data_IF_633441935166
#
_entry.id   IF_633441935166
#
_cell.length_a   1.000
_cell.length_b   1.000
_cell.length_c   1.000
_cell.angle_alpha   90.00
_cell.angle_beta   90.00
_cell.angle_gamma   90.00
#
_symmetry.space_group_name_H-M   'P 1'
#
loop_
_entity.id
_entity.type
_entity.pdbx_description
1 polymer ?
#
# COMPACT_ATOMS: atom_id res chain seq x y z
N UNK A 1 -19.44 -8.32 40.37
CA UNK A 1 -18.49 -8.31 39.98
C UNK A 1 -17.99 -8.85 38.58
N UNK A 2 -19.81 -9.44 37.80
CA UNK A 2 -19.63 -9.71 36.81
C UNK A 2 -19.44 -8.29 35.60
N UNK A 3 -20.56 -7.37 35.90
CA UNK A 3 -19.96 -6.44 35.33
C UNK A 3 -19.02 -5.84 34.59
N UNK A 4 -17.72 -5.56 34.48
CA UNK A 4 -16.34 -5.13 34.41
C UNK A 4 -15.74 -6.11 33.03
N UNK A 5 -16.62 -6.96 32.97
CA UNK A 5 -15.78 -8.12 31.87
C UNK A 5 -16.55 -8.01 30.88
N UNK A 6 -18.32 -7.95 30.74
CA UNK A 6 -18.85 -7.78 29.73
C UNK A 6 -18.40 -6.56 29.15
N UNK A 7 -18.44 -4.88 29.73
CA UNK A 7 -17.71 -3.76 28.88
C UNK A 7 -16.10 -4.06 28.42
N UNK A 8 -15.65 -5.08 28.94
CA UNK A 8 -14.12 -4.78 28.45
C UNK A 8 -14.16 -5.44 27.09
N UNK A 9 -14.96 -6.83 26.95
CA UNK A 9 -15.62 -7.93 26.01
C UNK A 9 -16.13 -6.48 24.40
N UNK A 10 -16.99 -6.19 25.19
CA UNK A 10 -17.65 -5.28 24.38
C UNK A 10 -16.77 -4.16 23.45
N UNK A 11 -15.87 -3.34 24.14
CA UNK A 11 -15.01 -2.72 23.75
C UNK A 11 -13.41 -3.64 22.60
N UNK A 12 -13.36 -4.39 23.08
CA UNK A 12 -12.38 -5.35 22.14
C UNK A 12 -13.19 -5.74 20.74
N UNK A 13 -14.60 -5.65 20.78
CA UNK A 13 -15.47 -6.21 19.62
C UNK A 13 -15.22 -5.15 18.68
N UNK A 14 -15.89 -4.27 18.89
CA UNK A 14 -15.96 -2.53 18.54
C UNK A 14 -14.52 -2.23 18.06
N UNK A 15 -13.68 -2.61 18.46
CA UNK A 15 -12.14 -2.35 18.10
C UNK A 15 -11.84 -3.20 16.71
N UNK A 16 -11.88 -4.45 16.93
CA UNK A 16 -11.73 -5.39 16.15
C UNK A 16 -12.05 -4.58 14.65
N UNK A 17 -13.61 -4.40 14.52
CA UNK A 17 -14.54 -3.75 13.97
C UNK A 17 -13.61 -2.83 12.95
N UNK A 18 -13.21 -1.97 13.72
CA UNK A 18 -12.93 -0.58 13.16
C UNK A 18 -11.26 -0.79 12.00
N UNK A 19 -10.64 -1.71 13.16
CA UNK A 19 -9.25 -2.28 12.46
C UNK A 19 -9.35 -3.08 11.27
N UNK A 20 -10.70 -4.40 11.13
CA UNK A 20 -10.65 -5.01 10.09
C UNK A 20 -11.41 -4.21 8.96
N UNK A 21 -12.12 -3.00 9.40
CA UNK A 21 -12.89 -2.25 7.89
C UNK A 21 -11.48 -1.45 7.07
N UNK A 22 -10.87 -1.00 8.04
CA UNK A 22 -9.60 -0.38 7.15
C UNK A 22 -8.77 -1.32 6.70
N UNK A 23 -8.66 -2.75 6.50
CA UNK A 23 -7.64 -3.71 5.81
C UNK A 23 -8.02 -4.30 5.10
N UNK A 24 -9.26 -4.31 4.96
CA UNK A 24 -10.49 -5.23 3.88
C UNK A 24 -10.41 -4.70 2.41
N UNK A 25 -10.32 -3.53 2.39
CA UNK A 25 -10.46 -2.82 0.92
C UNK A 25 -8.61 -3.00 -0.08
N UNK A 26 -8.82 -4.07 -0.55
CA UNK A 26 -7.95 -4.45 -2.03
C UNK A 26 -8.81 -4.79 -3.39
N UNK A 27 -8.71 -3.58 -3.29
CA UNK A 27 -10.04 -2.95 -5.01
C UNK A 27 -8.88 -3.01 -6.18
N UNK A 28 -9.31 -3.88 -7.07
CA UNK A 28 -8.29 -4.03 -8.42
C UNK A 28 -7.77 -2.55 -8.41
N UNK A 29 -6.56 -2.88 -9.04
CA UNK A 29 -6.12 -1.52 -8.82
C UNK A 29 -6.20 -0.50 -10.29
N UNK A 30 -7.64 0.17 -10.53
CA UNK A 30 -8.25 1.25 -11.40
C UNK A 30 -6.52 1.83 -11.86
N UNK A 31 -5.84 1.88 -13.11
CA UNK A 31 -4.71 3.02 -13.27
C UNK A 31 -4.74 4.04 -13.35
N UNK A 32 -4.02 4.92 -12.86
CA UNK A 32 -3.43 6.15 -12.34
C UNK A 32 -4.08 7.23 -13.98
N UNK A 33 -5.19 7.93 -13.79
CA UNK A 33 -5.71 8.44 -14.85
C UNK A 33 -6.11 8.51 -15.62
N UNK A 34 -7.05 7.23 -15.23
CA UNK A 34 -8.28 6.67 -16.00
C UNK A 34 -9.63 6.84 -15.27
N UNK A 35 -10.49 6.84 -16.27
CA UNK A 35 -11.68 6.84 -15.59
C UNK A 35 -12.97 6.34 -16.38
N UNK A 36 -13.27 4.99 -15.81
CA UNK A 36 -14.05 4.39 -16.58
C UNK A 36 -15.73 4.88 -16.61
N UNK A 37 -16.21 5.02 -17.37
CA UNK A 37 -17.72 4.84 -17.39
C UNK A 37 -18.83 3.70 -16.41
N UNK A 38 -19.35 4.58 -15.07
CA UNK A 38 -19.97 4.51 -14.68
C UNK A 38 -21.01 3.63 -14.58
N UNK A 39 -21.68 3.92 -16.16
CA UNK A 39 -22.70 3.01 -16.32
C UNK A 39 -22.18 1.54 -16.97
N UNK A 40 -21.06 0.96 -17.12
CA UNK A 40 -20.58 -0.17 -17.41
C UNK A 40 -20.85 -0.80 -16.50
N UNK A 41 -21.37 -2.09 -16.62
CA UNK A 41 -21.65 -3.24 -16.10
C UNK A 41 -19.34 -3.70 -15.71
N UNK A 42 -19.71 -4.58 -14.81
CA UNK A 42 -18.34 -4.85 -14.34
C UNK A 42 -17.86 -6.40 -15.37
N UNK A 43 -18.90 -7.27 -16.01
CA UNK A 43 -18.84 -7.60 -16.98
C UNK A 43 -18.22 -7.59 -18.43
N UNK A 44 -18.76 -6.19 -18.51
CA UNK A 44 -18.41 -4.87 -20.07
C UNK A 44 -17.48 -4.63 -20.17
N UNK A 45 -16.43 -3.85 -18.89
CA UNK A 45 -15.41 -3.55 -18.26
C UNK A 45 -14.82 -4.57 -18.81
N UNK A 46 -14.45 -5.74 -18.05
CA UNK A 46 -14.08 -7.09 -18.48
C UNK A 46 -13.40 -7.83 -19.83
N UNK A 47 -14.70 -7.25 -20.49
CA UNK A 47 -14.93 -7.50 -22.09
C UNK A 47 -14.05 -6.49 -22.36
N UNK A 48 -14.15 -5.27 -22.47
CA UNK A 48 -13.18 -4.61 -23.20
C UNK A 48 -12.16 -4.59 -23.08
N UNK A 49 -11.17 -4.71 -21.73
CA UNK A 49 -10.07 -5.35 -21.33
C UNK A 49 -9.70 -6.17 -22.02
N UNK A 50 -10.48 -7.37 -22.11
CA UNK A 50 -9.71 -8.63 -22.38
C UNK A 50 -9.71 -8.13 -24.03
N UNK A 51 -10.91 -7.69 -24.73
CA UNK A 51 -10.79 -7.33 -26.18
C UNK A 51 -9.61 -6.21 -26.74
N UNK A 52 -9.17 -5.52 -25.97
CA UNK A 52 -8.05 -4.86 -25.96
C UNK A 52 -6.97 -5.57 -26.27
N UNK A 53 -6.66 -6.16 -24.65
CA UNK A 53 -5.35 -7.30 -24.83
C UNK A 53 -5.57 -7.90 -26.01
N UNK A 54 -6.58 -9.09 -26.18
CA UNK A 54 -6.30 -9.62 -27.15
C UNK A 54 -6.44 -8.84 -28.47
N UNK A 55 -6.36 -7.61 -29.33
CA UNK A 55 -6.25 -6.98 -30.00
C UNK A 55 -4.98 -7.02 -30.94
N UNK A 56 -5.18 -7.00 -32.51
CA UNK A 56 -3.73 -7.02 -33.21
C UNK A 56 -2.94 -7.66 -33.16
N UNK A 57 -2.83 -9.13 -33.75
CA UNK A 57 -1.71 -9.69 -33.79
C UNK A 57 -1.60 -11.02 -32.40
N UNK A 58 -1.97 -10.27 -31.16
CA UNK A 58 -1.79 -11.29 -30.12
C UNK A 58 -2.40 -12.47 -29.70
N UNK A 59 -3.73 -12.36 -30.68
CA UNK A 59 -4.40 -13.93 -30.79
C UNK A 59 -3.13 -14.80 -31.62
N UNK A 60 -2.88 -14.30 -32.82
CA UNK A 60 -1.77 -15.17 -33.93
C UNK A 60 -0.75 -15.03 -33.00
N UNK A 61 -0.24 -14.56 -32.22
CA UNK A 61 1.38 -14.75 -31.52
C UNK A 61 0.84 -15.98 -30.68
N UNK A 62 0.08 -15.75 -29.94
CA UNK A 62 -0.69 -16.95 -28.59
C UNK A 62 -1.12 -18.50 -29.67
N UNK A 63 -1.53 -18.24 -30.49
CA UNK A 63 -1.96 -19.39 -30.97
C UNK A 63 -1.33 -20.31 -31.94
N UNK A 64 -0.22 -19.65 -32.91
CA UNK A 64 1.21 -19.59 -33.76
C UNK A 64 1.92 -20.25 -32.50
N UNK A 65 2.37 -19.63 -31.05
CA UNK A 65 3.18 -20.04 -29.93
C UNK A 65 3.40 -21.00 -29.10
N UNK A 66 2.04 -21.04 -29.25
CA UNK A 66 1.07 -22.21 -28.69
C UNK A 66 1.38 -23.29 -29.75
N UNK A 67 1.10 -23.55 -30.53
CA UNK A 67 1.33 -24.67 -31.57
C UNK A 67 2.73 -25.04 -31.55
N UNK A 68 3.33 -24.43 -32.04
CA UNK A 68 5.02 -24.46 -32.27
C UNK A 68 5.82 -24.84 -31.00
N UNK A 69 5.41 -24.82 -29.83
CA UNK A 69 5.70 -25.42 -28.10
C UNK A 69 5.22 -26.63 -28.69
N UNK A 70 3.79 -27.04 -29.00
CA UNK A 70 3.21 -28.38 -29.20
C UNK A 70 3.97 -29.11 -30.04
N UNK A 71 4.41 -28.59 -30.90
CA UNK A 71 5.11 -29.38 -32.16
C UNK A 71 6.68 -29.85 -31.75
N UNK A 72 7.14 -28.78 -30.98
CA UNK A 72 8.85 -29.03 -30.53
C UNK A 72 8.54 -29.86 -29.40
N UNK A 73 7.34 -30.44 -28.64
CA UNK A 73 7.68 -31.66 -28.04
C UNK A 73 7.64 -32.97 -28.34
N UNK A 74 7.00 -32.91 -30.12
CA UNK A 74 7.29 -33.88 -30.82
C UNK A 74 8.20 -34.02 -31.87
N UNK A 75 9.29 -32.95 -32.09
CA UNK A 75 9.75 -32.74 -33.29
C UNK A 75 11.13 -32.08 -33.32
N UNK A 76 11.56 -31.56 -31.55
CA UNK A 76 12.61 -31.48 -31.23
C UNK A 76 12.64 -29.70 -30.57
N UNK A 77 13.58 -29.60 -29.66
CA UNK A 77 13.52 -28.30 -28.41
C UNK A 77 13.88 -26.97 -29.12
N UNK A 78 14.03 -26.96 -30.76
CA UNK A 78 13.87 -25.91 -31.20
C UNK A 78 13.08 -24.88 -31.55
N UNK A 79 11.96 -25.59 -31.93
CA UNK A 79 10.31 -25.48 -32.10
C UNK A 79 9.65 -24.93 -31.05
N UNK A 80 10.07 -25.38 -30.06
CA UNK A 80 9.28 -25.00 -28.51
C UNK A 80 10.08 -23.91 -28.05
N UNK A 81 11.50 -23.79 -28.28
CA UNK A 81 12.44 -22.53 -27.88
C UNK A 81 11.69 -21.29 -28.87
N UNK A 82 11.61 -21.42 -30.19
CA UNK A 82 10.86 -20.82 -31.15
C UNK A 82 9.47 -20.17 -30.36
N UNK A 83 8.67 -21.20 -30.41
CA UNK A 83 6.88 -21.16 -30.04
C UNK A 83 6.77 -20.06 -28.58
N UNK A 84 7.94 -20.44 -27.77
CA UNK A 84 8.02 -19.96 -26.26
C UNK A 84 8.26 -18.47 -26.62
N UNK A 85 9.58 -18.11 -27.80
CA UNK A 85 9.52 -16.82 -27.99
C UNK A 85 8.58 -16.17 -28.71
N UNK A 86 7.60 -16.70 -29.16
CA UNK A 86 6.52 -16.13 -30.14
C UNK A 86 5.48 -15.79 -28.73
N UNK A 87 5.26 -16.74 -27.84
CA UNK A 87 3.89 -16.29 -26.91
C UNK A 87 4.70 -15.00 -25.81
N UNK A 88 6.41 -14.96 -25.66
CA UNK A 88 6.54 -13.95 -24.36
C UNK A 88 6.36 -12.56 -25.63
N UNK A 89 6.46 -12.86 -27.23
CA UNK A 89 6.53 -11.46 -28.21
C UNK A 89 4.68 -11.10 -27.81
N UNK A 90 3.77 -12.17 -27.59
CA UNK A 90 2.34 -11.97 -27.63
C UNK A 90 1.90 -11.06 -26.47
N UNK A 91 2.47 -12.17 -25.17
CA UNK A 91 2.03 -11.49 -23.90
C UNK A 91 2.49 -10.08 -24.06
N UNK A 92 4.43 -9.70 -24.41
CA UNK A 92 4.33 -8.31 -24.17
C UNK A 92 3.59 -7.22 -25.68
N UNK A 93 3.35 -7.90 -26.01
CA UNK A 93 2.43 -7.00 -27.04
C UNK A 93 0.87 -6.88 -26.10
N UNK A 94 0.35 -7.93 -25.83
CA UNK A 94 -0.80 -7.71 -24.95
C UNK A 94 -0.92 -7.14 -23.71
N UNK A 95 0.60 -6.64 -22.54
CA UNK A 95 0.94 -5.94 -21.74
C UNK A 95 1.30 -4.53 -22.29
N UNK A 96 1.63 -4.44 -23.51
CA UNK A 96 1.71 -2.90 -24.51
C UNK A 96 0.30 -2.67 -24.64
N UNK A 97 -0.95 -2.80 -25.27
CA UNK A 97 -1.98 -3.15 -25.66
C UNK A 97 -2.95 -2.76 -24.34
N UNK A 98 -2.53 -3.06 -22.96
CA UNK A 98 -3.06 -2.93 -21.77
C UNK A 98 -2.60 -1.39 -21.44
N UNK A 99 -1.18 -1.55 -20.85
CA UNK A 99 -0.61 0.20 -21.12
C UNK A 99 -0.75 0.82 -22.17
N UNK A 100 -1.06 0.82 -22.98
CA UNK A 100 -1.67 2.02 -24.19
C UNK A 100 -3.49 2.26 -23.55
N UNK A 101 -4.07 1.17 -23.41
CA UNK A 101 -5.72 1.23 -22.79
C UNK A 101 -5.44 2.58 -21.35
N UNK A 102 -4.75 2.10 -20.87
CA UNK A 102 -4.61 2.30 -19.01
C UNK A 102 -3.61 4.01 -19.04
N UNK A 103 -2.33 4.29 -19.73
CA UNK A 103 -1.64 5.34 -19.52
C UNK A 103 -1.72 5.82 -20.99
N UNK A 104 -2.78 5.92 -22.15
CA UNK A 104 -2.63 6.47 -23.04
C UNK A 104 -1.25 6.56 -23.61
N UNK A 105 -0.33 5.76 -23.47
CA UNK A 105 1.28 5.89 -23.92
C UNK A 105 0.89 4.53 -25.02
N UNK A 106 0.97 4.27 -26.62
CA UNK A 106 0.63 3.73 -27.62
C UNK A 106 1.95 3.65 -28.74
N UNK A 107 2.60 2.85 -28.30
CA UNK A 107 3.61 2.61 -28.76
C UNK A 107 2.88 1.57 -30.79
N UNK A 108 2.08 2.31 -30.94
CA UNK A 108 1.74 1.58 -32.48
C UNK A 108 2.31 2.59 -33.64
N UNK A 109 3.17 1.58 -34.36
CA UNK A 109 3.38 2.61 -35.59
C UNK A 109 2.74 3.63 -36.79
N UNK A 110 1.25 2.66 -36.92
CA UNK A 110 0.24 3.52 -37.49
C UNK A 110 -0.96 4.35 -36.61
N UNK A 111 -0.47 4.75 -35.41
CA UNK A 111 -1.07 6.12 -34.73
C UNK A 111 -2.22 5.92 -34.35
N UNK A 112 -3.16 4.42 -34.59
CA UNK A 112 -4.22 4.88 -34.48
C UNK A 112 -4.64 3.34 -32.97
N UNK A 113 -4.47 3.19 -31.78
CA UNK A 113 -5.24 3.02 -31.03
C UNK A 113 -6.42 2.99 -31.17
N UNK A 114 -7.49 1.61 -31.27
CA UNK A 114 -8.90 1.55 -31.01
C UNK A 114 -9.45 1.71 -30.40
N UNK A 115 -9.30 2.34 -29.04
CA UNK A 115 -9.55 3.01 -28.01
C UNK A 115 -9.79 5.09 -28.56
N UNK A 116 -8.95 5.74 -29.18
CA UNK A 116 -8.57 6.69 -29.72
C UNK A 116 -10.11 6.86 -30.46
N UNK A 117 -10.65 5.57 -31.21
CA UNK A 117 -12.05 5.83 -32.22
C UNK A 117 -12.89 6.87 -31.77
N UNK A 118 -13.44 6.50 -30.54
CA UNK A 118 -14.46 7.67 -29.97
C UNK A 118 -13.70 7.56 -28.24
N UNK A 119 -13.11 8.54 -27.80
CA UNK A 119 -13.48 9.02 -26.26
C UNK A 119 -15.09 9.16 -25.48
N UNK A 120 -14.46 8.68 -24.40
CA UNK A 120 -16.14 9.28 -23.84
C UNK A 120 -17.10 7.84 -23.92
N UNK A 121 -17.39 6.75 -24.51
CA UNK A 121 -17.79 5.57 -24.34
C UNK A 121 -17.77 4.66 -23.32
N UNK A 122 -16.32 4.43 -23.32
CA UNK A 122 -15.80 3.60 -22.11
C UNK A 122 -15.25 4.16 -20.95
N UNK A 123 -14.77 4.77 -21.42
CA UNK A 123 -13.55 5.60 -20.08
C UNK A 123 -13.67 6.76 -21.09
N UNK A 124 -12.31 7.77 -19.54
CA UNK A 124 -11.77 8.99 -20.43
C UNK A 124 -10.25 8.93 -19.68
N UNK A 125 -9.38 9.40 -20.33
CA UNK A 125 -7.76 9.83 -20.03
C UNK A 125 -7.42 11.02 -19.72
N UNK A 126 -6.83 11.32 -18.71
CA UNK A 126 -6.26 12.86 -18.97
C UNK A 126 -5.59 13.24 -20.48
N UNK A 127 -5.08 12.47 -20.77
CA UNK A 127 -4.41 12.42 -22.19
C UNK A 127 -5.59 13.28 -22.98
N UNK A 128 -6.59 12.39 -23.24
CA UNK A 128 -7.67 13.09 -24.27
C UNK A 128 -8.26 14.36 -24.35
N UNK A 129 -7.76 15.19 -23.24
CA UNK A 129 -7.81 16.19 -23.24
C UNK A 129 -7.01 17.17 -23.52
N UNK A 130 -5.37 16.96 -23.75
CA UNK A 130 -4.25 17.82 -24.32
C UNK A 130 -4.59 18.43 -25.45
N UNK A 131 -5.30 18.41 -26.30
CA UNK A 131 -5.57 18.90 -27.46
C UNK A 131 -6.89 20.44 -27.44
N UNK A 132 -7.18 20.08 -26.34
CA UNK A 132 -7.92 21.26 -26.14
C UNK A 132 -8.11 22.50 -25.41
N UNK A 133 -6.79 22.73 -25.54
CA UNK A 133 -5.85 23.59 -24.06
C UNK A 133 -5.76 23.64 -22.93
N UNK A 134 -4.91 24.04 -22.02
CA UNK A 134 -4.34 24.00 -20.86
C UNK A 134 -5.54 23.91 -19.47
N UNK A 135 -6.43 24.42 -19.94
CA UNK A 135 -7.61 24.31 -18.64
C UNK A 135 -8.27 23.27 -18.92
N UNK A 136 -8.89 22.85 -19.87
CA UNK A 136 -9.19 21.94 -20.47
C UNK A 136 -8.96 20.33 -19.48
N UNK A 137 -7.33 20.86 -20.18
CA UNK A 137 -6.32 19.51 -19.56
C UNK A 137 -6.49 19.41 -17.71
N UNK A 138 -6.11 20.68 -17.31
CA UNK A 138 -5.97 21.01 -15.95
C UNK A 138 -7.55 20.83 -14.58
N UNK A 139 -8.18 20.74 -15.55
CA UNK A 139 -9.90 20.61 -15.04
C UNK A 139 -9.91 18.68 -15.47
N UNK A 140 -9.54 18.25 -16.30
CA UNK A 140 -9.33 16.63 -16.37
C UNK A 140 -9.04 15.88 -15.41
N UNK A 141 -7.79 16.22 -15.39
CA UNK A 141 -6.72 15.76 -14.14
C UNK A 141 -7.03 15.75 -12.83
N UNK A 142 -7.41 17.03 -12.79
CA UNK A 142 -8.02 17.14 -10.79
C UNK A 142 -9.00 16.44 -10.86
N UNK A 143 -10.23 15.91 -12.04
CA UNK A 143 -11.20 15.33 -11.50
C UNK A 143 -11.46 14.07 -11.42
N UNK A 144 -10.33 13.29 -12.01
CA UNK A 144 -9.85 12.07 -12.27
C UNK A 144 -8.84 11.89 -10.93
N UNK A 145 -8.36 12.41 -10.65
CA UNK A 145 -7.26 12.29 -9.36
C UNK A 145 -8.20 12.66 -7.80
N UNK A 146 -9.16 13.35 -8.08
CA UNK A 146 -10.05 13.36 -6.45
C UNK A 146 -11.43 12.32 -6.78
N UNK A 147 -11.42 11.69 -7.43
CA UNK A 147 -12.54 10.74 -7.99
C UNK A 147 -11.27 9.55 -7.25
N UNK A 148 -9.99 9.09 -8.17
CA UNK A 148 -9.16 8.36 -7.59
C UNK A 148 -8.63 8.26 -6.03
N UNK A 149 -8.20 9.09 -5.28
CA UNK A 149 -8.29 9.26 -3.79
C UNK A 149 -9.95 9.21 -2.96
N UNK A 150 -10.84 9.79 -3.66
CA UNK A 150 -12.18 9.04 -2.83
C UNK A 150 -12.38 7.74 -2.74
N UNK A 151 -11.87 7.07 -3.80
CA UNK A 151 -12.12 5.53 -4.37
C UNK A 151 -11.60 4.84 -3.27
N UNK A 152 -9.91 5.19 -3.15
CA UNK A 152 -8.75 4.83 -2.76
C UNK A 152 -8.97 4.84 -1.15
N UNK A 153 -9.78 5.49 -0.24
CA UNK A 153 -9.80 6.36 0.69
C UNK A 153 -9.78 5.41 1.77
N UNK A 154 -9.02 5.12 2.64
CA UNK A 154 -8.77 4.14 3.75
C UNK A 154 -10.05 4.64 5.02
N UNK A 155 -10.42 6.12 4.74
CA UNK A 155 -11.86 6.28 5.56
C UNK A 155 -13.38 5.82 5.04
N UNK A 156 -13.19 5.29 4.17
CA UNK A 156 -14.46 4.57 2.76
C UNK A 156 -15.40 4.50 3.84
N UNK A 157 -14.85 3.49 5.00
CA UNK A 157 -16.39 2.92 5.61
C UNK A 157 -16.71 3.77 6.61
N UNK A 158 -16.18 5.31 7.13
CA UNK A 158 -16.57 5.99 7.58
C UNK A 158 -17.81 7.23 6.83
N UNK A 159 -17.01 7.40 5.37
CA UNK A 159 -18.03 7.99 4.47
C UNK A 159 -19.60 7.37 4.29
N UNK A 160 -20.29 8.38 3.65
CA UNK A 160 -21.57 7.63 3.10
C UNK A 160 -21.21 6.81 2.14
N UNK A 161 -21.83 6.04 1.94
CA UNK A 161 -21.33 4.47 1.07
C UNK A 161 -21.69 5.03 -0.61
N UNK A 162 -22.79 6.07 -0.49
CA UNK A 162 -22.58 6.33 -1.85
C UNK A 162 -22.07 7.50 -2.22
N UNK A 163 -20.99 8.06 -1.72
CA UNK A 163 -20.32 9.27 -1.79
C UNK A 163 -19.38 9.01 -2.95
N UNK A 164 -18.48 8.25 -3.36
CA UNK A 164 -17.58 7.40 -4.24
C UNK A 164 -18.56 7.40 -5.44
N UNK A 165 -19.34 6.53 -5.54
CA UNK A 165 -20.49 6.31 -6.24
C UNK A 165 -21.10 7.99 -7.21
N UNK A 166 -21.26 8.82 -6.63
CA UNK A 166 -21.82 9.75 -7.02
C UNK A 166 -20.64 10.52 -7.50
N UNK A 167 -19.37 10.88 -6.74
CA UNK A 167 -18.40 11.04 -6.96
C UNK A 167 -17.94 10.94 -8.77
N UNK A 168 -18.16 9.52 -8.62
CA UNK A 168 -17.45 9.06 -9.91
C UNK A 168 -18.27 9.53 -11.19
N UNK A 169 -20.13 9.46 -10.85
CA UNK A 169 -20.77 9.98 -12.07
C UNK A 169 -20.68 11.03 -11.96
N UNK A 170 -20.66 12.33 -11.38
CA UNK A 170 -20.40 13.99 -11.09
C UNK A 170 -19.06 14.11 -12.02
N UNK A 171 -17.59 13.53 -11.82
CA UNK A 171 -16.33 13.43 -12.58
C UNK A 171 -16.87 12.44 -14.14
N UNK A 172 -17.75 11.93 -14.60
CA UNK A 172 -18.03 11.34 -15.65
C UNK A 172 -18.68 12.55 -16.58
N UNK A 173 -19.59 13.15 -15.31
CA UNK A 173 -20.61 14.19 -16.44
C UNK A 173 -19.72 15.77 -16.63
N UNK A 174 -18.64 15.80 -15.71
CA UNK A 174 -18.12 16.68 -15.77
C UNK A 174 -17.15 16.65 -16.94
N UNK A 175 -16.37 15.52 -17.44
CA UNK A 175 -15.49 14.53 -18.59
C UNK A 175 -16.72 15.05 -19.64
N UNK A 176 -17.78 14.60 -19.91
CA UNK A 176 -18.38 14.40 -20.71
C UNK A 176 -18.82 15.78 -21.06
N UNK A 177 -19.09 16.98 -20.62
CA UNK A 177 -19.52 18.31 -20.50
C UNK A 177 -17.91 18.89 -21.69
N UNK A 178 -16.90 18.66 -20.84
CA UNK A 178 -15.88 19.24 -21.40
C UNK A 178 -15.49 18.04 -22.99
N UNK A 179 -15.57 16.96 -22.87
CA UNK A 179 -15.55 16.30 -24.57
C UNK A 179 -16.53 16.90 -25.17
N UNK A 180 -17.79 17.49 -25.27
CA UNK A 180 -18.61 17.92 -25.98
C UNK A 180 -18.43 18.96 -26.15
N UNK A 181 -17.29 19.70 -25.68
CA UNK A 181 -16.70 21.07 -26.36
C UNK A 181 -15.52 21.41 -26.93
N UNK A 182 -14.92 20.08 -27.33
CA UNK A 182 -13.79 20.00 -28.30
C UNK A 182 -14.00 20.46 -29.62
N UNK A 183 -15.41 20.37 -30.20
CA UNK A 183 -15.58 20.98 -31.08
C UNK A 183 -15.61 22.45 -31.44
N UNK A 184 -15.99 22.72 -30.67
CA UNK A 184 -16.59 24.22 -30.18
C UNK A 184 -14.71 24.87 -30.19
N UNK A 185 -13.69 24.48 -29.20
CA UNK A 185 -12.26 24.85 -28.89
C UNK A 185 -11.41 24.23 -30.24
N UNK A 186 -12.38 23.42 -31.22
CA UNK A 186 -11.10 23.73 -32.15
C UNK A 186 -11.74 24.77 -33.36
N UNK A 187 -13.14 25.03 -33.16
CA UNK A 187 -13.86 26.63 -33.99
C UNK A 187 -12.72 27.48 -33.39
N UNK A 188 -12.55 27.74 -32.11
CA UNK A 188 -12.46 29.08 -31.53
C UNK A 188 -11.22 29.25 -31.75
N UNK A 189 -10.08 27.87 -32.05
CA UNK A 189 -8.93 28.12 -31.87
C UNK A 189 -8.49 28.57 -33.58
N UNK A 190 -9.38 27.82 -34.91
CA UNK A 190 -9.49 28.34 -36.01
C UNK A 190 -9.78 29.76 -36.86
N UNK A 191 -10.84 29.86 -35.65
CA UNK A 191 -11.05 31.85 -36.02
C UNK A 191 -10.48 32.23 -35.65
N UNK A 192 -10.05 32.40 -34.31
CA UNK A 192 -8.54 33.43 -33.95
C UNK A 192 -7.94 33.40 -34.93
N UNK A 193 -7.02 32.51 -36.10
CA UNK A 193 -6.70 32.74 -36.73
C UNK A 193 -6.89 33.39 -37.91
N UNK A 194 -7.88 34.15 -38.23
CA UNK A 194 -9.18 34.62 -39.39
C UNK A 194 -9.51 36.45 -38.41
N UNK A 195 -8.32 36.97 -39.06
CA UNK A 195 -8.99 38.14 -38.46
C UNK A 195 -10.33 38.99 -39.05
N UNK A 196 -10.89 38.69 -39.91
CA UNK A 196 -12.17 39.08 -40.30
C UNK A 196 -13.38 38.07 -39.39
N UNK A 197 -12.84 37.41 -38.28
CA UNK A 197 -14.15 36.53 -37.12
C UNK A 197 -13.13 36.80 -36.60
N UNK A 198 -12.59 37.84 -35.62
CA UNK A 198 -12.03 38.07 -34.32
C UNK A 198 -13.26 37.78 -33.45
N UNK A 199 -14.23 39.00 -33.55
CA UNK A 199 -15.54 39.23 -32.63
C UNK A 199 -16.14 37.63 -32.07
N UNK A 200 -15.79 37.00 -33.04
CA UNK A 200 -16.91 35.42 -33.09
C UNK A 200 -16.09 34.87 -32.28
N UNK A 201 -14.84 34.72 -32.70
CA UNK A 201 -13.63 34.00 -32.32
C UNK A 201 -13.35 34.55 -30.46
N UNK A 202 -13.27 35.80 -30.12
CA UNK A 202 -13.87 36.19 -28.88
C UNK A 202 -15.16 35.73 -27.99
N UNK A 203 -15.88 35.75 -28.66
CA UNK A 203 -17.31 35.40 -27.97
C UNK A 203 -17.30 33.98 -27.49
N UNK A 204 -17.39 33.21 -28.71
CA UNK A 204 -16.96 32.07 -28.69
C UNK A 204 -16.25 31.68 -27.68
N UNK A 205 -14.51 32.06 -27.32
CA UNK A 205 -13.93 32.19 -26.23
C UNK A 205 -14.22 32.32 -25.24
N UNK A 206 -15.20 32.99 -24.76
CA UNK A 206 -15.80 33.91 -23.92
C UNK A 206 -16.52 32.59 -23.12
N UNK A 207 -17.64 32.11 -23.76
CA UNK A 207 -18.46 31.52 -23.74
C UNK A 207 -17.61 29.86 -23.21
N UNK A 208 -16.92 29.63 -23.78
CA UNK A 208 -15.84 28.20 -23.63
C UNK A 208 -15.08 28.79 -21.90
N UNK A 209 -14.69 30.07 -21.84
CA UNK A 209 -14.30 30.36 -20.51
C UNK A 209 -15.29 30.18 -19.44
N UNK A 210 -16.64 30.74 -19.43
CA UNK A 210 -17.71 30.64 -18.61
C UNK A 210 -18.51 29.19 -17.91
N UNK A 211 -17.97 28.36 -19.19
CA UNK A 211 -18.15 26.85 -18.99
C UNK A 211 -17.00 26.40 -18.32
N UNK A 212 -16.19 26.58 -18.43
CA UNK A 212 -14.84 26.32 -17.96
C UNK A 212 -14.87 26.97 -16.27
N UNK A 213 -15.23 27.63 -16.19
CA UNK A 213 -15.99 28.08 -14.67
C UNK A 213 -16.39 27.30 -14.01
N UNK A 214 -17.27 27.10 -14.19
CA UNK A 214 -18.64 26.68 -13.47
C UNK A 214 -18.00 24.62 -13.38
N UNK A 215 -17.58 24.51 -14.35
CA UNK A 215 -16.93 23.27 -14.53
C UNK A 215 -15.74 23.19 -13.47
N UNK A 216 -14.95 24.16 -13.35
CA UNK A 216 -14.06 24.24 -11.94
C UNK A 216 -14.84 24.10 -10.99
N UNK A 217 -15.63 25.05 -10.90
CA UNK A 217 -16.62 24.88 -9.59
C UNK A 217 -16.86 23.68 -8.99
N UNK A 218 -17.19 22.63 -9.57
CA UNK A 218 -17.76 21.36 -9.51
C UNK A 218 -16.43 20.42 -8.99
N UNK A 219 -15.44 20.50 -10.10
CA UNK A 219 -14.09 19.91 -9.52
C UNK A 219 -13.41 20.43 -8.45
N UNK A 220 -13.57 21.55 -8.06
CA UNK A 220 -13.01 22.39 -6.63
C UNK A 220 -13.85 21.59 -5.19
N UNK A 221 -15.36 21.58 -5.49
CA UNK A 221 -16.33 20.31 -4.62
C UNK A 221 -15.89 19.14 -4.32
N UNK A 222 -15.67 18.30 -5.58
CA UNK A 222 -14.73 17.68 -5.60
C UNK A 222 -13.29 17.11 -4.99
N UNK A 223 -12.81 17.75 -5.17
CA UNK A 223 -11.41 18.16 -4.48
C UNK A 223 -11.75 18.39 -3.29
N UNK A 224 -12.55 19.33 -2.91
CA UNK A 224 -13.00 19.27 -1.55
C UNK A 224 -13.31 18.36 -0.72
N UNK A 225 -14.30 17.27 -1.21
CA UNK A 225 -14.64 15.88 -0.62
C UNK A 225 -13.35 15.15 -0.11
N UNK A 226 -12.39 14.90 -1.46
CA UNK A 226 -11.19 14.25 -1.84
C UNK A 226 -10.13 14.36 -0.30
N UNK A 227 -9.97 16.28 -0.34
CA UNK A 227 -9.44 16.91 0.57
C UNK A 227 -9.79 16.52 2.41
N UNK A 228 -10.92 16.41 2.47
CA UNK A 228 -11.85 15.61 3.42
C UNK A 228 -11.50 14.47 4.22
N UNK A 229 -11.81 13.94 2.86
CA UNK A 229 -11.19 12.18 3.10
C UNK A 229 -10.22 11.99 3.62
N UNK A 230 -9.30 12.86 2.99
CA UNK A 230 -7.66 12.36 2.83
C UNK A 230 -7.29 12.62 5.21
N UNK A 231 -7.73 14.05 5.30
CA UNK A 231 -8.03 14.20 6.66
C UNK A 231 -8.69 13.59 7.32
N UNK A 232 -9.56 13.43 6.92
CA UNK A 232 -10.29 12.19 8.21
C UNK A 232 -9.65 10.74 8.38
N UNK A 233 -8.96 9.85 7.21
CA UNK A 233 -8.09 9.40 6.83
C UNK A 233 -6.96 9.80 7.94
N UNK A 234 -6.08 10.83 8.09
CA UNK A 234 -5.29 10.88 9.07
C UNK A 234 -6.01 11.02 10.01
N UNK A 235 -6.74 11.28 10.81
CA UNK A 235 -6.92 11.55 12.18
C UNK A 235 -7.33 9.95 12.55
N UNK A 236 -8.40 9.18 11.87
CA UNK A 236 -8.13 7.74 12.15
C UNK A 236 -7.30 7.32 12.12
N UNK A 237 -6.09 7.64 11.67
CA UNK A 237 -4.93 6.65 11.64
C UNK A 237 -3.90 7.65 13.15
N UNK A 238 -3.97 8.70 13.33
CA UNK A 238 -3.47 9.23 14.85
C UNK A 238 -4.34 9.11 16.01
N UNK A 239 -5.84 8.48 15.65
CA UNK A 239 -6.37 8.00 16.80
C UNK A 239 -5.95 6.29 17.13
N UNK A 240 -5.68 6.05 16.17
CA UNK A 240 -5.10 4.51 16.47
C UNK A 240 -3.71 4.32 16.59
N UNK A 241 -2.51 5.51 16.35
CA UNK A 241 -1.93 5.49 17.03
C UNK A 241 -1.68 5.34 18.63
N UNK A 242 -2.74 7.06 18.80
CA UNK A 242 -2.71 7.12 19.97
C UNK A 242 -3.44 6.21 21.26
N UNK A 243 -4.54 5.12 20.25
CA UNK A 243 -4.87 4.12 21.29
C UNK A 243 -3.71 3.23 21.72
N UNK A 244 -3.14 2.52 20.53
CA UNK A 244 -1.63 1.44 20.58
C UNK A 244 -1.01 1.98 21.53
N UNK A 245 -0.44 3.70 21.40
CA UNK A 245 0.64 4.36 22.18
C UNK A 245 0.20 3.93 23.71
N UNK A 246 -1.33 4.34 24.56
CA UNK A 246 -2.11 4.13 25.63
C UNK A 246 -1.79 3.07 26.35
N UNK A 247 -2.18 1.80 25.37
CA UNK A 247 -2.28 0.41 25.35
C UNK A 247 -0.92 -0.04 25.59
N UNK A 248 -0.07 0.27 25.01
CA UNK A 248 1.81 0.20 25.40
C UNK A 248 2.57 0.49 26.78
N UNK A 249 1.95 2.32 26.71
CA UNK A 249 1.90 2.52 28.03
C UNK A 249 1.44 2.06 29.28
N UNK A 250 0.30 1.26 29.21
CA UNK A 250 -0.64 0.75 30.12
C UNK A 250 0.30 -0.54 30.46
N UNK A 251 0.60 -1.27 29.81
CA UNK A 251 1.13 -2.47 29.46
C UNK A 251 3.16 -2.36 30.27
N UNK A 252 3.66 -1.29 29.57
CA UNK A 252 4.95 -1.28 30.61
C UNK A 252 4.89 -0.90 31.52
N UNK A 253 3.79 0.21 32.30
CA UNK A 253 3.51 0.48 33.65
C UNK A 253 3.16 -0.67 34.69
N UNK A 254 2.61 -1.78 33.79
CA UNK A 254 2.44 -3.27 35.12
C UNK A 254 4.01 -3.82 34.98
N UNK A 255 4.84 -3.63 33.99
CA UNK A 255 6.33 -3.70 34.36
C UNK A 255 6.96 -3.31 35.35
N UNK A 256 6.28 -2.92 36.69
CA UNK A 256 7.59 -2.51 37.81
C UNK A 256 8.36 -2.87 37.78
N UNK A 257 9.44 -1.80 37.93
CA UNK A 257 10.69 -2.11 38.08
C UNK A 257 11.05 -2.26 39.62
N UNK A 258 10.46 -2.11 40.62
CA UNK A 258 10.24 -2.15 42.24
C UNK A 258 10.63 -3.75 42.23
N UNK A 259 9.52 -4.58 41.52
CA UNK A 259 9.13 -6.31 41.65
C UNK A 259 10.36 -6.89 40.54
N UNK A 260 11.01 -6.00 39.89
CA UNK A 260 11.95 -6.76 39.15
C UNK A 260 13.53 -7.10 39.93
N UNK A 261 13.53 -5.66 41.04
CA UNK A 261 14.04 -4.98 42.10
C UNK A 261 14.49 -5.97 43.46
N UNK A 262 12.69 -5.99 43.50
CA UNK A 262 13.21 -7.09 44.61
C UNK A 262 13.43 -8.18 44.81
N UNK A 263 12.68 -9.46 43.61
CA UNK A 263 13.00 -9.96 43.05
C UNK A 263 14.09 -10.94 42.88
N UNK A 264 15.61 -9.59 42.40
CA UNK A 264 16.64 -10.18 42.16
C UNK A 264 17.35 -10.07 43.42
N UNK A 265 16.56 -8.90 44.27
CA UNK A 265 17.42 -8.89 45.82
C UNK A 265 16.90 -10.07 46.79
N UNK A 266 15.78 -10.55 46.55
CA UNK A 266 15.09 -12.09 46.60
C UNK A 266 16.19 -13.36 46.60
N UNK A 267 16.48 -13.38 45.20
CA UNK A 267 16.97 -14.17 44.57
C UNK A 267 18.45 -14.49 45.41
N UNK A 268 19.12 -12.97 45.21
CA UNK A 268 20.42 -12.55 46.01
C UNK A 268 20.57 -13.26 47.67
N UNK A 269 19.49 -12.95 48.17
CA UNK A 269 19.13 -13.17 49.85
C UNK A 269 18.94 -14.84 49.63
N UNK A 270 18.49 -15.44 48.95
CA UNK A 270 18.37 -16.71 48.86
C UNK A 270 19.39 -18.05 48.73
N UNK A 271 20.48 -17.27 47.77
CA UNK A 271 21.46 -17.73 46.95
C UNK A 271 22.44 -17.58 48.33
N UNK A 272 22.56 -16.43 48.97
CA UNK A 272 23.63 -16.29 50.20
C UNK A 272 23.08 -17.12 51.10
N UNK A 273 22.38 -17.09 51.73
CA UNK A 273 21.62 -18.11 52.46
C UNK A 273 21.96 -19.72 52.64
N UNK A 274 21.44 -20.20 51.06
CA UNK A 274 22.11 -21.39 50.65
C UNK A 274 23.14 -21.80 50.87
N UNK A 275 24.22 -20.86 50.51
CA UNK A 275 25.68 -20.94 50.17
C UNK A 275 26.10 -20.85 51.35
N UNK A 276 25.52 -19.96 52.63
CA UNK A 276 26.45 -19.88 53.94
C UNK A 276 25.95 -21.36 54.57
N UNK A 277 24.65 -21.53 54.64
CA UNK A 277 24.26 -23.21 55.04
C UNK A 277 24.76 -24.32 54.73
N UNK A 278 25.24 -24.42 53.33
CA UNK A 278 26.09 -25.21 52.92
C UNK A 278 27.63 -25.35 53.25
N UNK A 279 28.45 -23.98 53.70
CA UNK A 279 29.45 -24.11 53.91
C UNK A 279 29.66 -24.30 55.10
N UNK A 280 28.79 -23.94 56.27
CA UNK A 280 28.42 -24.60 57.78
C UNK A 280 28.10 -25.83 57.63
N UNK A 281 27.63 -26.39 56.79
CA UNK A 281 27.46 -28.10 56.83
C UNK A 281 28.37 -28.80 56.35
N UNK A 282 29.65 -28.00 55.25
CA UNK A 282 30.55 -28.72 54.99
C UNK A 282 31.70 -28.48 55.96
N UNK A 283 31.74 -27.37 57.04
CA UNK A 283 33.14 -27.34 57.52
C UNK A 283 33.78 -26.25 57.11
N UNK A 284 33.27 -25.46 55.83
CA UNK A 284 34.45 -24.69 55.08
C UNK A 284 34.66 -23.44 56.02
N UNK A 285 35.31 -23.15 55.77
CA UNK A 285 36.38 -21.70 56.78
C UNK A 285 35.37 -20.11 55.60
N UNK A 286 35.11 -19.75 56.87
CA UNK A 286 34.75 -18.10 56.44
C UNK A 286 34.75 -17.44 54.69
N UNK A 287 34.02 -17.59 54.54
CA UNK A 287 33.92 -16.53 53.07
C UNK A 287 35.08 -15.38 53.46
N UNK A 288 35.53 -15.16 52.39
CA UNK A 288 36.72 -13.75 52.18
C UNK A 288 35.97 -12.46 52.50
N UNK A 289 34.68 -12.23 51.88
CA UNK A 289 34.15 -11.11 52.52
C UNK A 289 33.60 -10.89 53.98
N UNK A 290 33.65 -11.81 54.64
CA UNK A 290 33.20 -12.23 56.41
C UNK A 290 34.61 -12.48 57.02
N UNK A 291 35.82 -12.21 56.57
CA UNK A 291 37.15 -12.20 56.92
C UNK A 291 37.03 -10.85 57.53
N UNK A 292 37.68 -10.21 58.73
CA UNK A 292 38.26 -9.00 59.35
C UNK A 292 39.07 -8.34 57.85
N UNK A 293 39.16 -6.88 57.40
CA UNK A 293 39.84 -6.98 56.29
C UNK A 293 41.30 -6.53 56.78
N UNK A 294 41.52 -6.91 57.78
CA UNK A 294 42.98 -6.84 58.77
C UNK A 294 43.57 -8.14 58.41
N UNK A 295 42.71 -9.46 57.65
CA UNK A 295 43.32 -10.78 57.44
C UNK A 295 43.29 -10.67 55.86
N UNK A 296 43.07 -9.88 54.88
CA UNK A 296 43.19 -9.69 53.81
C UNK A 296 44.33 -9.28 53.57
N UNK A 297 45.85 -10.38 53.41
CA UNK A 297 46.86 -9.87 52.73
C UNK A 297 46.55 -9.76 51.14
N UNK A 298 47.27 -8.79 50.28
CA UNK A 298 47.20 -8.48 48.92
C UNK A 298 47.71 -9.53 48.11
N UNK A 299 48.54 -10.42 49.17
CA UNK A 299 49.24 -11.11 48.22
C UNK A 299 49.15 -12.82 48.30
N UNK A 300 47.96 -13.05 49.24
CA UNK A 300 46.93 -14.28 49.93
C UNK A 300 45.94 -14.53 48.82
N UNK A 301 45.00 -13.40 48.28
CA UNK A 301 44.17 -13.47 46.93
C UNK A 301 44.42 -13.98 45.70
N UNK A 302 46.11 -13.43 45.41
CA UNK A 302 46.31 -14.10 44.48
C UNK A 302 47.02 -15.62 43.94
N UNK A 303 46.91 -16.05 45.26
CA UNK A 303 47.28 -17.09 45.29
C UNK A 303 46.32 -18.60 45.60
N UNK A 304 45.53 -17.87 46.25
CA UNK A 304 43.90 -18.70 46.12
C UNK A 304 43.10 -18.61 44.91
N UNK A 305 43.07 -17.64 44.12
CA UNK A 305 42.53 -17.99 42.75
C UNK A 305 43.30 -18.20 41.79
N UNK A 306 44.52 -18.25 42.39
CA UNK A 306 45.52 -19.38 40.64
C UNK A 306 45.52 -20.75 41.20
N UNK A 307 45.37 -21.18 42.48
CA UNK A 307 45.38 -22.34 42.95
C UNK A 307 43.55 -23.50 42.45
N UNK A 308 42.62 -22.20 42.79
CA UNK A 308 41.39 -23.02 42.47
C UNK A 308 41.15 -23.06 40.80
N UNK A 309 41.94 -21.92 39.98
CA UNK A 309 42.18 -22.28 38.42
C UNK A 309 42.53 -23.51 38.14
N UNK A 310 43.89 -24.03 39.03
CA UNK A 310 44.61 -25.43 38.70
C UNK A 310 44.00 -26.42 39.56
N UNK A 311 42.65 -26.53 39.96
CA UNK A 311 42.25 -27.92 40.22
C UNK A 311 41.60 -28.15 39.03
N UNK A 312 42.30 -29.19 38.61
CA UNK A 312 41.42 -30.51 37.15
C UNK A 312 40.66 -30.68 37.62
N UNK A 313 39.16 -30.12 36.64
CA UNK A 313 37.76 -30.73 37.41
C UNK A 313 36.70 -29.71 36.56
N UNK A 314 36.83 -28.27 37.15
CA UNK A 314 36.31 -27.15 36.67
C UNK A 314 36.15 -27.06 35.27
N UNK A 315 36.67 -27.63 34.50
CA UNK A 315 36.64 -27.27 32.83
C UNK A 315 35.90 -28.29 32.33
N UNK A 316 35.25 -29.79 32.86
CA UNK A 316 34.73 -30.39 32.40
C UNK A 316 33.42 -30.24 32.36
N UNK A 317 32.73 -28.90 33.12
CA UNK A 317 31.05 -28.44 33.31
C UNK A 317 30.83 -27.60 32.36
N UNK A 318 31.78 -26.94 31.25
CA UNK A 318 30.93 -25.88 30.53
C UNK A 318 31.06 -26.65 28.93
N UNK A 319 31.01 -27.95 28.88
CA UNK A 319 31.15 -28.57 27.92
C UNK A 319 30.08 -29.50 27.90
N UNK A 320 29.40 -29.43 28.09
CA UNK A 320 28.16 -30.61 27.67
C UNK A 320 27.38 -30.18 26.55
N UNK A 321 27.80 -30.41 25.49
CA UNK A 321 26.76 -31.93 24.92
C UNK A 321 25.41 -31.14 24.51
N UNK A 322 25.60 -30.69 22.82
CA UNK A 322 24.20 -31.56 22.38
C UNK A 322 23.86 -32.59 21.99
N UNK A 323 23.24 -33.15 22.54
CA UNK A 323 22.41 -34.43 22.16
C UNK A 323 20.89 -33.97 21.75
N UNK A 324 20.47 -33.34 20.77
CA UNK A 324 20.82 -34.69 19.59
C UNK A 324 19.45 -35.39 20.00
N UNK A 325 18.27 -34.54 19.23
CA UNK A 325 17.25 -35.74 19.13
C UNK A 325 16.68 -35.53 17.94
N UNK A 326 15.91 -36.53 17.23
CA UNK A 326 15.26 -37.10 15.88
C UNK A 326 14.09 -36.03 15.59
#
# INVERSE_FOLDING_TARGET
MTAGLDSERENTMAHKDIAARVRAARFDEEPDGVLWNPHLSTARRAWEMRRTVFSRGVPFLGVGGGLFVLIGFAAGSGFAVLGALMLLCGIGVGLGNLRCLVIGRCIHLDGLCRLDEVAGIVLFRCRDFTGMGASAHAIASRVIDAVDELRDTPARAWLDPALPSTAHRLAWEVLGCLDRTRTARILALQLAQRPAHSDLADSLAEAIAALDHRLDDAVQALAGCATLAREWTRALHDAELRHHGEQELRSTRMIAPDDLTAAAESLLLQTFCRVTAARDLTGGGPFPWEQPRSAWSPRAVGRRLAEVARRPGIQRSLVGEGTGLS
#
